data_IF_870022432348
#
_entry.id   IF_870022432348
#
_cell.length_a   1.000
_cell.length_b   1.000
_cell.length_c   1.000
_cell.angle_alpha   90.00
_cell.angle_beta   90.00
_cell.angle_gamma   90.00
#
_symmetry.space_group_name_H-M   'P 1'
#
loop_
_entity.id
_entity.type
_entity.pdbx_description
1 polymer ?
#
# COMPACT_ATOMS: atom_id res chain seq x y z
N UNK A 1 17.62 12.14 23.13
CA UNK A 1 16.63 13.71 23.33
C UNK A 1 15.60 13.59 22.56
N UNK A 2 14.62 14.34 23.45
CA UNK A 2 13.29 14.48 22.75
C UNK A 2 12.77 15.11 20.90
N UNK A 3 12.40 13.67 20.49
CA UNK A 3 12.09 14.21 18.67
C UNK A 3 11.23 14.99 19.40
N UNK A 4 11.19 16.33 18.03
CA UNK A 4 10.16 17.56 18.16
C UNK A 4 8.74 16.56 17.31
N UNK A 5 7.68 17.23 17.65
CA UNK A 5 6.51 16.59 17.67
C UNK A 5 6.11 17.00 16.48
N UNK A 6 5.45 15.93 15.26
CA UNK A 6 5.44 16.28 13.76
C UNK A 6 5.00 17.31 13.50
N UNK A 7 5.30 18.43 12.31
CA UNK A 7 4.47 19.40 11.70
C UNK A 7 3.26 18.98 11.06
N UNK A 8 2.82 17.79 10.40
CA UNK A 8 2.13 17.34 9.85
C UNK A 8 1.77 15.65 9.90
N UNK A 9 0.80 15.18 9.64
CA UNK A 9 0.21 13.55 9.60
C UNK A 9 1.54 12.87 8.52
N UNK A 10 1.81 13.59 7.46
CA UNK A 10 2.69 12.86 6.92
C UNK A 10 4.23 12.36 7.02
N UNK A 11 4.77 13.58 7.71
CA UNK A 11 5.84 12.87 8.93
C UNK A 11 5.30 12.47 9.96
N UNK A 12 4.35 12.51 10.98
CA UNK A 12 4.45 11.64 12.20
C UNK A 12 4.73 10.15 11.37
N UNK A 13 4.31 9.72 10.43
CA UNK A 13 4.52 8.61 9.83
C UNK A 13 5.66 7.63 10.46
N UNK A 14 6.60 8.45 10.45
CA UNK A 14 8.12 8.13 10.80
C UNK A 14 8.55 8.59 11.95
N UNK A 15 7.91 9.32 13.04
CA UNK A 15 7.95 9.49 14.41
C UNK A 15 8.37 8.18 15.43
N UNK A 16 8.89 8.45 16.24
CA UNK A 16 9.48 7.37 17.12
C UNK A 16 7.84 6.77 18.07
N UNK A 17 7.55 8.17 18.00
CA UNK A 17 6.29 7.67 19.02
C UNK A 17 4.84 8.66 18.31
N UNK A 18 3.95 8.10 17.53
CA UNK A 18 3.17 9.17 16.86
C UNK A 18 1.43 9.53 17.53
N UNK A 19 2.21 8.59 18.36
CA UNK A 19 0.30 8.53 18.84
C UNK A 19 -0.06 9.37 19.55
N UNK A 20 0.64 10.43 20.68
CA UNK A 20 0.59 11.38 20.88
C UNK A 20 -0.34 12.69 20.40
N UNK A 21 0.39 12.77 19.38
CA UNK A 21 0.48 13.71 18.27
C UNK A 21 -1.62 13.23 17.17
N UNK A 22 -1.50 11.72 16.93
CA UNK A 22 -2.73 11.65 16.76
C UNK A 22 -3.89 11.24 17.91
N UNK A 23 -3.89 11.13 18.81
CA UNK A 23 -4.65 11.68 19.71
C UNK A 23 -5.22 13.36 19.65
N UNK A 24 -3.64 13.63 19.69
CA UNK A 24 -4.61 15.16 19.70
C UNK A 24 -5.34 15.51 18.66
N UNK A 25 -4.99 15.32 17.56
CA UNK A 25 -5.86 15.35 16.07
C UNK A 25 -7.37 14.79 16.49
N UNK A 26 -7.45 13.33 16.56
CA UNK A 26 -8.62 13.00 16.62
C UNK A 26 -9.49 14.23 17.47
N UNK A 27 -9.58 14.39 18.63
CA UNK A 27 -9.86 15.03 19.69
C UNK A 27 -10.02 16.53 19.16
N UNK A 28 -9.02 17.27 18.59
CA UNK A 28 -9.45 18.62 18.31
C UNK A 28 -9.39 19.42 16.80
N UNK A 29 -9.17 17.84 16.10
CA UNK A 29 -9.06 18.00 14.50
C UNK A 29 -9.60 16.98 13.76
N UNK A 30 -10.95 16.38 14.37
CA UNK A 30 -11.63 15.33 13.88
C UNK A 30 -11.93 14.92 12.17
N UNK A 31 -11.98 16.25 11.17
CA UNK A 31 -11.82 16.33 9.98
C UNK A 31 -11.24 17.83 9.78
N UNK A 32 -10.26 18.19 9.01
CA UNK A 32 -9.97 19.27 8.68
C UNK A 32 -8.98 19.22 7.11
N UNK A 33 -8.73 20.37 6.76
CA UNK A 33 -8.17 20.66 5.47
C UNK A 33 -6.60 21.48 5.67
N UNK A 34 -5.61 20.28 5.59
CA UNK A 34 -4.22 20.84 5.65
C UNK A 34 -3.73 21.62 4.26
N UNK A 35 -3.65 23.19 4.49
CA UNK A 35 -3.15 23.75 3.38
C UNK A 35 -2.21 23.51 2.96
N UNK A 36 -0.96 23.08 3.93
CA UNK A 36 0.38 23.28 3.12
C UNK A 36 0.36 21.57 2.05
N UNK A 37 0.27 20.60 2.79
CA UNK A 37 -0.32 19.32 1.91
C UNK A 37 -1.41 19.53 0.82
N UNK A 38 -2.08 19.95 0.94
CA UNK A 38 -3.32 20.36 -0.21
C UNK A 38 -4.58 18.93 0.24
N UNK A 39 -4.38 18.52 1.03
CA UNK A 39 -5.03 17.23 1.59
C UNK A 39 -6.12 17.37 2.68
N UNK A 40 -6.83 16.75 2.99
CA UNK A 40 -8.66 16.38 3.63
C UNK A 40 -8.03 15.26 4.79
N UNK A 41 -7.70 15.61 5.87
CA UNK A 41 -7.31 14.80 7.40
C UNK A 41 -8.13 14.28 8.61
N UNK A 42 -8.72 13.40 7.93
CA UNK A 42 -9.62 12.95 8.87
C UNK A 42 -9.00 11.99 10.18
N UNK A 43 -8.82 11.97 11.24
CA UNK A 43 -8.56 11.48 12.47
C UNK A 43 -9.09 11.27 13.37
N UNK A 44 -10.51 11.54 13.30
CA UNK A 44 -11.42 10.64 14.19
C UNK A 44 -12.02 9.02 13.54
N UNK A 45 -11.36 8.01 14.21
CA UNK A 45 -12.18 6.65 14.22
C UNK A 45 -13.17 6.61 14.07
N UNK A 46 -14.77 7.16 14.20
CA UNK A 46 -15.96 6.89 13.79
C UNK A 46 -16.02 7.64 12.24
N UNK A 47 -15.47 8.48 12.16
CA UNK A 47 -15.39 9.34 10.63
C UNK A 47 -14.66 8.52 10.13
N UNK A 48 -12.99 8.43 10.35
CA UNK A 48 -12.83 7.22 9.25
C UNK A 48 -13.46 6.42 8.88
N UNK A 49 -13.87 5.67 9.79
CA UNK A 49 -15.14 4.56 9.07
C UNK A 49 -16.18 4.76 7.97
N UNK A 50 -17.10 6.11 8.98
CA UNK A 50 -17.70 7.25 7.93
C UNK A 50 -17.54 6.77 6.41
N UNK A 51 -16.57 7.55 6.32
CA UNK A 51 -15.57 7.82 5.16
C UNK A 51 -15.46 6.85 3.98
N UNK A 52 -14.59 5.19 4.68
CA UNK A 52 -14.77 4.36 4.17
C UNK A 52 -16.04 3.20 3.92
N UNK A 53 -17.11 4.06 4.32
CA UNK A 53 -17.98 3.38 3.84
C UNK A 53 -18.89 4.20 2.86
N UNK A 54 -18.47 5.44 2.59
CA UNK A 54 -19.35 6.50 1.52
C UNK A 54 -18.99 6.36 -0.02
N UNK A 55 -20.12 5.90 -0.34
CA UNK A 55 -20.07 5.67 -2.00
C UNK A 55 -19.47 6.65 -2.71
N UNK A 56 -19.07 7.70 -2.56
CA UNK A 56 -17.92 8.95 -3.27
C UNK A 56 -16.61 8.83 -2.74
N UNK A 57 -16.36 8.17 -1.38
CA UNK A 57 -14.84 7.28 -1.23
C UNK A 57 -14.21 6.67 -2.05
N UNK A 58 -13.67 6.91 -3.22
CA UNK A 58 -13.45 6.14 -4.31
C UNK A 58 -11.64 6.25 -4.13
N UNK A 59 -11.32 4.87 -4.57
CA UNK A 59 -9.96 4.54 -4.58
C UNK A 59 -8.89 5.26 -5.45
N UNK A 60 -9.55 5.66 -6.67
CA UNK A 60 -8.87 6.42 -7.84
C UNK A 60 -9.68 7.44 -7.59
N UNK A 61 -8.81 9.04 -8.48
CA UNK A 61 -10.13 10.16 -8.80
C UNK A 61 -10.17 9.27 -10.41
N UNK A 62 -11.50 10.00 -10.22
CA UNK A 62 -12.49 9.42 -11.72
C UNK A 62 -11.82 10.05 -12.75
N UNK A 63 -11.29 10.95 -12.82
CA UNK A 63 -10.07 11.82 -14.00
C UNK A 63 -9.15 11.23 -14.23
N UNK A 64 -8.65 10.08 -12.84
CA UNK A 64 -7.32 9.15 -13.27
C UNK A 64 -7.26 8.03 -12.34
N UNK A 65 -8.17 7.31 -13.13
CA UNK A 65 -8.03 5.98 -12.35
C UNK A 65 -7.05 5.21 -12.81
N UNK A 66 -5.88 5.42 -13.81
CA UNK A 66 -4.36 5.05 -13.77
C UNK A 66 -3.59 6.26 -13.92
N UNK A 67 -2.54 6.60 -13.33
CA UNK A 67 -1.68 7.65 -12.79
C UNK A 67 -1.08 7.80 -14.62
N UNK A 68 -1.44 9.18 -14.66
CA UNK A 68 -0.82 9.53 -16.36
C UNK A 68 0.52 9.13 -16.01
N UNK A 69 1.53 9.30 -15.68
CA UNK A 69 3.32 8.64 -15.76
C UNK A 69 3.14 7.49 -16.43
N UNK A 70 2.02 6.35 -15.75
CA UNK A 70 2.44 5.16 -16.13
C UNK A 70 1.42 4.54 -17.47
N UNK A 71 -0.07 5.39 -17.89
CA UNK A 71 -0.94 5.07 -18.19
C UNK A 71 -0.88 5.04 -19.65
N UNK A 72 0.32 5.47 -20.25
CA UNK A 72 0.72 4.59 -21.93
C UNK A 72 1.42 3.44 -21.99
N UNK A 73 1.23 2.47 -21.03
CA UNK A 73 2.39 1.34 -21.10
C UNK A 73 1.77 -0.12 -20.53
N UNK A 74 2.72 -0.80 -20.35
CA UNK A 74 1.97 -2.37 -19.72
C UNK A 74 1.81 -2.06 -18.32
N UNK A 75 2.27 -1.21 -18.06
CA UNK A 75 2.74 -0.81 -16.40
C UNK A 75 1.22 -0.35 -16.08
N UNK A 76 0.56 0.50 -16.54
CA UNK A 76 -0.52 1.12 -17.02
C UNK A 76 -2.10 0.02 -17.08
N UNK A 77 -1.68 -0.54 -18.11
CA UNK A 77 -2.51 -1.92 -17.80
C UNK A 77 -2.87 -2.62 -17.02
N UNK A 78 -1.69 -3.13 -16.22
CA UNK A 78 -1.48 -4.35 -14.99
C UNK A 78 -2.25 -3.06 -13.58
N UNK A 79 -1.78 -2.40 -13.69
CA UNK A 79 -2.28 -1.35 -12.81
C UNK A 79 -3.74 -0.97 -12.51
N UNK A 80 -4.15 -0.82 -14.11
CA UNK A 80 -5.69 -0.80 -13.90
C UNK A 80 -6.39 -2.06 -13.40
N UNK A 81 -5.56 -2.97 -13.37
CA UNK A 81 -6.44 -4.30 -12.91
C UNK A 81 -5.95 -4.69 -11.64
N UNK A 82 -5.64 -3.95 -10.76
CA UNK A 82 -5.39 -4.10 -9.42
C UNK A 82 -6.76 -4.30 -8.75
N UNK A 83 -6.97 -5.11 -8.21
CA UNK A 83 -8.07 -5.44 -7.32
C UNK A 83 -8.59 -3.75 -6.22
N UNK A 84 -7.42 -3.60 -5.68
CA UNK A 84 -6.83 -2.54 -4.50
C UNK A 84 -7.07 -1.17 -5.18
N UNK A 85 -7.19 -0.95 -6.38
CA UNK A 85 -7.07 0.09 -7.32
C UNK A 85 -8.01 0.48 -7.86
N UNK A 86 -8.73 -0.49 -7.62
CA UNK A 86 -10.91 -0.54 -8.31
C UNK A 86 -11.82 -0.47 -7.48
N UNK A 87 -12.65 0.18 -7.88
CA UNK A 87 -14.34 0.19 -7.32
C UNK A 87 -15.39 -0.65 -8.09
N UNK A 88 -16.20 -0.51 -7.79
CA UNK A 88 -17.46 -1.25 -8.65
C UNK A 88 -17.98 -2.69 -8.70
N UNK A 89 -18.80 -2.84 -9.53
CA UNK A 89 -19.55 -4.25 -9.38
C UNK A 89 -18.48 -5.62 -9.79
N UNK A 90 -17.62 -4.98 -10.64
CA UNK A 90 -16.60 -5.98 -11.01
C UNK A 90 -15.35 -6.54 -9.73
N UNK A 91 -15.51 -5.21 -9.21
CA UNK A 91 -14.19 -5.42 -8.38
C UNK A 91 -14.74 -5.81 -7.10
N UNK A 92 -15.80 -5.74 -6.34
CA UNK A 92 -16.66 -6.60 -5.45
C UNK A 92 -16.52 -7.89 -6.17
N UNK A 93 -17.21 -8.39 -7.23
CA UNK A 93 -17.55 -10.01 -7.43
C UNK A 93 -16.25 -10.40 -7.21
N UNK A 94 -14.89 -9.55 -7.92
CA UNK A 94 -13.35 -10.35 -7.77
C UNK A 94 -12.97 -10.15 -6.16
N UNK A 95 -13.15 -9.71 -5.47
CA UNK A 95 -12.87 -9.21 -4.15
C UNK A 95 -13.77 -10.32 -3.36
N UNK A 96 -14.78 -10.59 -3.43
CA UNK A 96 -15.41 -11.37 -2.80
C UNK A 96 -14.94 -13.26 -2.92
N UNK A 97 -14.24 -13.48 -3.94
CA UNK A 97 -13.85 -14.63 -4.86
C UNK A 97 -12.36 -14.98 -4.02
N UNK A 98 -11.79 -13.93 -4.26
CA UNK A 98 -10.52 -13.79 -3.87
C UNK A 98 -10.60 -13.95 -2.62
N UNK A 99 -10.84 -13.40 -1.64
CA UNK A 99 -11.24 -13.43 -0.07
C UNK A 99 -11.65 -14.83 0.33
N UNK A 100 -12.69 -15.38 -0.37
CA UNK A 100 -13.08 -17.19 -0.64
C UNK A 100 -11.86 -17.85 -0.51
N UNK A 101 -11.03 -17.91 -1.55
CA UNK A 101 -10.33 -18.73 -1.93
C UNK A 101 -9.16 -18.12 -1.05
N UNK A 102 -8.79 -17.27 -0.06
CA UNK A 102 -7.60 -16.73 0.64
C UNK A 102 -8.14 -17.39 1.49
N UNK A 103 -9.10 -17.32 2.44
CA UNK A 103 -9.89 -18.46 3.62
C UNK A 103 -9.36 -19.46 3.53
N UNK A 104 -9.96 -19.81 2.48
CA UNK A 104 -9.50 -21.55 2.35
C UNK A 104 -8.19 -21.58 1.73
N UNK A 105 -7.12 -20.91 1.38
CA UNK A 105 -5.64 -21.31 1.32
C UNK A 105 -5.09 -21.11 2.71
N UNK A 106 -5.45 -20.06 3.27
CA UNK A 106 -4.69 -19.95 4.48
C UNK A 106 -4.14 -20.96 5.35
N UNK A 107 -5.20 -22.18 6.10
CA UNK A 107 -4.88 -23.08 6.61
C UNK A 107 -4.05 -24.14 6.01
N UNK A 108 -3.91 -24.13 4.36
CA UNK A 108 -3.14 -24.84 3.51
C UNK A 108 -1.36 -24.26 3.38
N UNK A 109 -1.51 -23.16 3.51
CA UNK A 109 -0.27 -22.52 3.26
C UNK A 109 1.10 -23.26 4.24
N UNK A 110 2.16 -23.71 3.12
CA UNK A 110 3.18 -24.14 3.56
C UNK A 110 4.17 -22.53 4.31
N UNK A 111 5.34 -23.20 5.21
CA UNK A 111 6.24 -22.26 5.86
C UNK A 111 6.38 -21.55 4.30
N UNK A 112 7.04 -20.43 3.95
CA UNK A 112 7.73 -19.52 2.91
C UNK A 112 9.29 -20.08 2.99
N UNK A 113 9.78 -20.88 1.91
CA UNK A 113 11.12 -21.00 1.76
C UNK A 113 12.06 -19.79 1.93
N UNK A 114 12.51 -19.34 3.18
CA UNK A 114 13.08 -18.02 3.44
C UNK A 114 14.51 -18.28 2.96
N UNK A 115 15.05 -19.96 2.25
CA UNK A 115 16.41 -20.17 2.20
C UNK A 115 16.32 -19.36 0.93
N UNK A 116 15.31 -19.71 -0.11
CA UNK A 116 15.72 -18.97 -1.33
C UNK A 116 15.73 -17.14 -1.65
N UNK A 117 15.28 -16.57 -0.31
CA UNK A 117 15.70 -15.20 -0.04
C UNK A 117 16.86 -15.01 -0.01
N UNK A 118 17.59 -14.66 -0.60
CA UNK A 118 18.98 -13.99 -0.51
C UNK A 118 19.43 -12.72 -0.02
N UNK A 119 19.40 -12.74 0.89
CA UNK A 119 19.91 -11.84 2.27
C UNK A 119 21.07 -11.60 2.59
N UNK A 120 21.56 -10.38 1.94
CA UNK A 120 22.89 -9.68 2.44
C UNK A 120 22.41 -9.05 3.92
N UNK A 121 22.32 -9.49 4.75
CA UNK A 121 22.14 -8.52 6.21
C UNK A 121 22.82 -7.33 6.70
N UNK A 122 24.56 -7.85 6.28
CA UNK A 122 25.12 -7.11 6.49
C UNK A 122 25.14 -5.65 5.52
N UNK A 123 24.47 -5.68 4.74
CA UNK A 123 23.89 -4.34 4.12
C UNK A 123 22.43 -3.73 4.16
N UNK A 124 22.62 -2.42 4.19
CA UNK A 124 22.04 -1.41 3.99
C UNK A 124 20.78 -1.85 2.46
N UNK A 125 21.17 -2.24 1.51
CA UNK A 125 20.48 -2.47 0.68
C UNK A 125 20.11 -3.93 0.55
N UNK A 126 21.30 -4.72 0.84
CA UNK A 126 20.54 -6.40 1.38
C UNK A 126 19.18 -6.65 1.76
N UNK A 127 18.91 -5.11 3.17
CA UNK A 127 18.01 -5.57 4.20
C UNK A 127 16.71 -4.49 3.36
N UNK A 128 16.98 -3.86 2.51
CA UNK A 128 16.06 -3.16 1.95
C UNK A 128 15.46 -4.34 0.42
N UNK A 129 16.52 -5.01 -0.31
CA UNK A 129 15.68 -6.05 -0.95
C UNK A 129 15.10 -7.08 -0.34
N UNK A 130 15.11 -7.64 1.06
CA UNK A 130 14.59 -8.40 2.07
C UNK A 130 13.68 -7.75 2.15
N UNK A 131 13.18 -6.69 2.77
CA UNK A 131 12.15 -6.11 3.11
C UNK A 131 10.89 -5.97 1.92
N UNK A 132 11.40 -5.91 0.87
CA UNK A 132 10.34 -5.91 -0.39
C UNK A 132 10.46 -7.11 -0.80
N UNK A 133 10.95 -8.15 -0.46
CA UNK A 133 10.47 -9.32 -0.94
C UNK A 133 10.25 -10.46 -0.34
N UNK A 134 10.31 -10.11 0.60
CA UNK A 134 9.61 -11.56 1.66
C UNK A 134 8.29 -11.50 1.86
N UNK A 135 7.43 -10.10 1.94
CA UNK A 135 6.08 -10.23 1.68
C UNK A 135 5.76 -10.95 0.61
N UNK A 136 6.48 -10.80 -0.99
CA UNK A 136 6.02 -11.71 -2.00
C UNK A 136 6.39 -12.89 -1.80
N UNK A 137 7.72 -13.15 -1.10
CA UNK A 137 7.60 -15.08 -0.93
C UNK A 137 6.32 -15.36 0.12
N UNK A 138 6.06 -14.82 1.18
CA UNK A 138 5.07 -14.99 1.87
C UNK A 138 3.75 -15.06 1.37
N UNK A 139 3.22 -14.07 0.29
CA UNK A 139 2.12 -14.32 -0.61
C UNK A 139 1.81 -15.19 -1.12
N UNK A 140 3.30 -15.86 -2.07
CA UNK A 140 3.33 -16.60 -2.84
C UNK A 140 2.73 -18.24 -2.58
N UNK A 141 3.18 -18.22 -1.33
CA UNK A 141 3.51 -19.55 -0.75
C UNK A 141 2.25 -19.71 -0.02
N UNK A 142 1.31 -18.57 0.47
CA UNK A 142 -0.16 -18.72 0.43
C UNK A 142 -1.29 -18.55 0.11
N UNK A 143 -1.14 -18.34 -1.21
CA UNK A 143 -1.63 -18.62 -2.42
C UNK A 143 -1.15 -19.88 -3.25
N UNK A 144 -0.59 -21.24 -2.69
CA UNK A 144 0.05 -22.15 -3.20
C UNK A 144 0.90 -22.40 -4.36
N UNK A 145 1.66 -20.90 -4.41
CA UNK A 145 2.84 -21.26 -5.25
C UNK A 145 4.06 -21.89 -5.44
N UNK A 146 4.75 -22.16 -6.25
CA UNK A 146 6.32 -22.78 -6.08
C UNK A 146 7.02 -22.04 -5.55
N UNK A 147 8.23 -22.22 -4.83
CA UNK A 147 9.04 -21.04 -4.27
C UNK A 147 9.94 -20.69 -5.52
N UNK A 148 10.10 -21.28 -6.41
CA UNK A 148 10.49 -21.01 -7.61
C UNK A 148 10.27 -19.43 -8.11
N UNK A 149 8.36 -20.20 -8.42
CA UNK A 149 7.49 -18.63 -8.91
C UNK A 149 7.73 -17.62 -7.85
N UNK A 150 7.79 -18.02 -6.51
CA UNK A 150 7.76 -16.61 -5.30
C UNK A 150 9.09 -15.69 -6.19
N UNK A 151 10.31 -16.20 -6.62
CA UNK A 151 11.43 -15.30 -6.77
C UNK A 151 11.30 -14.69 -7.67
N UNK A 152 10.65 -15.27 -9.03
CA UNK A 152 10.62 -14.32 -10.36
C UNK A 152 8.98 -13.70 -9.94
N UNK A 153 8.44 -13.86 -9.16
CA UNK A 153 7.43 -12.83 -8.74
C UNK A 153 7.52 -11.48 -8.09
N UNK A 154 8.95 -11.57 -7.26
CA UNK A 154 9.61 -10.92 -6.55
C UNK A 154 10.54 -9.88 -7.46
N UNK A 155 11.30 -10.58 -8.22
CA UNK A 155 11.75 -9.71 -9.11
C UNK A 155 10.79 -9.15 -10.17
N UNK A 156 9.65 -9.28 -10.47
CA UNK A 156 8.68 -8.89 -11.72
C UNK A 156 8.22 -7.53 -10.69
N UNK A 157 7.95 -7.62 -9.46
CA UNK A 157 7.05 -6.72 -8.82
C UNK A 157 8.19 -5.72 -8.30
N UNK A 158 9.61 -5.99 -8.23
CA UNK A 158 10.93 -5.05 -8.07
C UNK A 158 10.68 -4.19 -9.06
N UNK A 159 10.94 -4.47 -10.39
CA UNK A 159 10.74 -4.30 -12.02
C UNK A 159 9.45 -2.86 -12.37
N UNK A 160 8.33 -3.61 -11.88
CA UNK A 160 7.12 -2.64 -11.98
C UNK A 160 7.37 -1.58 -10.51
N UNK A 161 7.14 -2.05 -9.47
CA UNK A 161 8.17 -0.64 -8.38
C UNK A 161 8.84 0.47 -8.62
N UNK A 162 9.66 0.01 -9.90
CA UNK A 162 11.07 0.92 -9.95
C UNK A 162 10.09 1.91 -11.32
N UNK A 163 9.54 0.95 -12.35
CA UNK A 163 8.88 1.95 -13.10
C UNK A 163 7.88 2.55 -12.77
N UNK A 164 7.54 2.89 -11.21
CA UNK A 164 6.36 3.93 -11.11
C UNK A 164 6.75 4.86 -10.77
N UNK A 165 6.50 6.39 -11.64
CA UNK A 165 6.96 7.54 -11.07
C UNK A 165 6.57 7.69 -9.44
N UNK A 166 8.00 8.60 -9.17
CA UNK A 166 8.03 8.79 -7.82
C UNK A 166 6.52 9.70 -7.25
N UNK A 167 6.29 9.16 -6.01
CA UNK A 167 4.98 9.80 -6.05
C UNK A 167 5.17 11.13 -5.69
N UNK A 168 3.97 12.09 -6.26
CA UNK A 168 4.27 13.28 -7.01
C UNK A 168 4.58 14.16 -5.33
N UNK A 169 5.66 14.60 -5.69
CA UNK A 169 6.33 16.12 -5.14
C UNK A 169 6.50 16.90 -6.29
N UNK A 170 5.16 16.91 -7.15
CA UNK A 170 5.37 17.83 -8.62
C UNK A 170 3.95 17.99 -9.00
N UNK A 171 3.06 18.12 -8.29
CA UNK A 171 1.71 19.11 -9.50
C UNK A 171 1.62 20.09 -8.88
N UNK A 172 2.29 21.57 -8.68
CA UNK A 172 1.97 22.72 -8.51
C UNK A 172 2.25 23.68 -9.67
N UNK A 173 1.00 23.98 -10.14
CA UNK A 173 0.45 24.69 -10.69
C UNK A 173 -0.17 25.72 -10.35
#
# INVERSE_FOLDING_TARGET
>A
MSTPFPTDPLQAVTHADPYPYYATLARDRPLYRDTRLGLWVASDPRLIRDIMRHPAARVRPLSEPVPKGIAAGPAGLLFGRFLRMNDGPRQRRLKTLFSGFLAQQAPLAPAPDWQRLDVDARSARGIDRCLHAAPVFAQACAIGLPGAVAAECARDIGAFLAALPPSAAEDRT
#
